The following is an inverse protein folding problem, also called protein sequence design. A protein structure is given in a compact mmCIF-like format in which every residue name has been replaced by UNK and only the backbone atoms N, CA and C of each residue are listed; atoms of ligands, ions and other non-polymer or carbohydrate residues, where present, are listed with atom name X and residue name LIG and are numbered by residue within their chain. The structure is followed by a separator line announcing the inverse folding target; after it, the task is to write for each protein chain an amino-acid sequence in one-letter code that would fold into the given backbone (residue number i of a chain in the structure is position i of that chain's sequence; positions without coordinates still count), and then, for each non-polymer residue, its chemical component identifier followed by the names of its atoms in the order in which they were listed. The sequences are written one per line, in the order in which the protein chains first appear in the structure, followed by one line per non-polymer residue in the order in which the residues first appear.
data_IF_572931493037
#
_entry.id   IF_572931493037
#
_cell.length_a   1.000
_cell.length_b   1.000
_cell.length_c   1.000
_cell.angle_alpha   90.00
_cell.angle_beta   90.00
_cell.angle_gamma   90.00
#
_symmetry.space_group_name_H-M   'P 1'
#
loop_
_entity.id
_entity.type
_entity.pdbx_description
1 polymer ?
#
# COMPACT_ATOMS: atom_id res chain seq x y z
N UNK A 1 -13.54 13.38 24.20
CA UNK A 1 -12.86 14.59 23.00
C UNK A 1 -11.57 14.11 23.46
N UNK A 2 -10.82 14.39 21.82
CA UNK A 2 -9.34 13.47 22.03
C UNK A 2 -8.67 14.76 22.08
N UNK A 3 -8.04 14.84 22.94
CA UNK A 3 -7.32 16.19 23.57
C UNK A 3 -5.96 16.05 22.55
N UNK A 4 -5.37 14.94 21.97
CA UNK A 4 -4.10 14.88 21.09
C UNK A 4 -4.60 16.08 19.78
N UNK A 5 -5.99 15.34 19.14
CA UNK A 5 -6.80 16.16 18.11
C UNK A 5 -6.87 17.49 18.37
N UNK A 6 -7.30 18.20 19.82
CA UNK A 6 -7.46 19.71 19.89
C UNK A 6 -5.20 19.91 19.91
N UNK A 7 -4.81 19.50 21.01
CA UNK A 7 -3.28 19.99 20.91
C UNK A 7 -2.65 19.97 19.69
N UNK A 8 -2.66 18.93 18.42
CA UNK A 8 -1.86 18.60 17.58
C UNK A 8 -2.35 19.84 15.96
N UNK A 9 -3.50 20.73 16.26
CA UNK A 9 -4.36 21.37 15.82
C UNK A 9 -3.73 22.70 15.87
N UNK A 10 -3.50 23.10 17.41
CA UNK A 10 -2.63 24.56 17.48
C UNK A 10 -1.76 24.55 16.87
N UNK A 11 -1.12 26.01 16.40
CA UNK A 11 0.11 26.01 15.47
C UNK A 11 1.04 26.37 16.54
N UNK A 12 2.15 25.85 16.56
CA UNK A 12 3.82 25.14 17.57
C UNK A 12 4.20 26.85 17.61
N UNK A 13 4.06 27.02 19.29
CA UNK A 13 4.22 28.68 19.16
C UNK A 13 6.01 28.61 19.04
N UNK A 14 6.61 29.77 18.57
CA UNK A 14 7.81 29.28 18.37
C UNK A 14 8.87 29.72 19.40
N UNK A 15 8.07 29.94 20.72
CA UNK A 15 8.79 29.63 21.89
C UNK A 15 8.56 28.64 23.02
N UNK A 16 7.92 27.77 22.72
CA UNK A 16 7.53 26.35 23.78
C UNK A 16 6.02 27.21 24.05
N UNK A 17 5.52 26.63 25.18
CA UNK A 17 4.16 26.50 25.53
C UNK A 17 4.34 26.17 27.16
N UNK A 18 4.64 27.49 27.59
CA UNK A 18 4.96 27.52 29.10
C UNK A 18 3.97 28.04 29.79
N UNK A 19 3.58 27.04 31.31
CA UNK A 19 2.82 27.51 32.63
C UNK A 19 3.30 29.48 32.54
N UNK A 20 1.95 29.90 32.89
CA UNK A 20 2.24 31.22 33.20
C UNK A 20 3.16 31.85 34.29
N UNK A 21 4.20 32.72 33.79
CA UNK A 21 4.97 32.79 34.54
C UNK A 21 6.32 31.95 34.93
N UNK A 22 6.26 30.85 34.32
CA UNK A 22 7.51 29.61 34.32
C UNK A 22 7.94 29.63 32.81
N UNK A 23 9.75 29.15 33.06
CA UNK A 23 10.26 29.71 31.92
C UNK A 23 10.09 28.16 31.23
N UNK A 24 10.35 26.84 32.12
CA UNK A 24 10.53 25.50 31.42
C UNK A 24 9.38 24.49 31.53
N UNK A 25 8.41 25.03 32.46
CA UNK A 25 7.20 23.95 33.07
C UNK A 25 6.29 24.24 31.62
N UNK A 26 6.48 23.18 30.88
CA UNK A 26 5.36 23.26 29.75
C UNK A 26 5.79 22.60 28.34
N UNK A 27 5.29 22.04 27.25
CA UNK A 27 5.86 21.41 26.44
C UNK A 27 6.59 22.03 25.37
N UNK A 28 7.51 21.55 24.63
CA UNK A 28 8.28 21.99 23.82
C UNK A 28 9.22 23.34 23.92
N UNK A 29 9.60 23.25 24.74
CA UNK A 29 10.64 24.50 25.27
C UNK A 29 12.18 24.48 24.54
N UNK A 30 12.53 25.13 23.98
CA UNK A 30 13.67 25.25 23.27
C UNK A 30 14.68 25.58 24.24
N UNK A 31 15.21 24.62 24.64
CA UNK A 31 16.20 24.51 25.58
C UNK A 31 17.94 24.93 24.92
N UNK A 32 17.71 24.90 23.33
CA UNK A 32 19.32 25.26 22.86
C UNK A 32 19.31 27.04 23.02
N UNK A 33 17.99 27.39 23.53
CA UNK A 33 18.31 29.09 23.83
C UNK A 33 18.21 29.70 25.45
N UNK A 34 17.85 28.61 25.85
CA UNK A 34 17.89 28.92 27.52
C UNK A 34 18.81 28.37 28.13
N UNK A 35 19.58 27.58 28.11
CA UNK A 35 20.64 27.01 28.11
C UNK A 35 22.14 27.16 27.80
N UNK A 36 23.48 26.90 28.22
CA UNK A 36 24.46 27.20 27.82
C UNK A 36 25.15 26.01 27.85
N UNK A 37 25.88 25.56 27.24
CA UNK A 37 27.17 24.47 26.78
C UNK A 37 27.56 22.91 28.00
N UNK A 38 26.67 23.91 29.46
CA UNK A 38 27.03 22.89 30.29
C UNK A 38 25.74 22.97 30.73
N UNK A 39 25.07 23.01 30.28
CA UNK A 39 23.45 23.46 30.89
C UNK A 39 22.71 23.91 31.68
N UNK A 40 23.46 24.64 32.14
CA UNK A 40 23.09 26.08 33.07
C UNK A 40 22.31 27.22 32.25
N UNK A 41 21.37 27.91 33.07
CA UNK A 41 20.40 28.48 32.11
C UNK A 41 21.34 29.87 31.90
N UNK A 42 20.79 30.29 30.37
CA UNK A 42 21.60 31.52 30.35
C UNK A 42 21.17 32.98 31.17
N UNK A 43 21.59 33.81 31.37
CA UNK A 43 21.03 35.11 32.40
C UNK A 43 19.62 35.74 31.75
N UNK A 44 18.77 35.66 32.04
CA UNK A 44 17.46 35.98 32.27
C UNK A 44 16.65 34.86 31.83
N UNK A 45 17.02 33.50 32.06
CA UNK A 45 16.41 32.14 31.53
C UNK A 45 16.27 31.24 32.82
N UNK A 46 16.54 32.59 34.01
CA UNK A 46 17.16 31.49 35.20
C UNK A 46 15.47 30.80 35.72
N UNK A 47 15.27 29.93 35.99
CA UNK A 47 13.83 28.98 36.56
C UNK A 47 13.11 30.10 37.61
N UNK A 48 12.41 30.06 38.00
CA UNK A 48 11.44 31.05 38.67
C UNK A 48 10.69 30.87 39.86
N UNK A 49 11.24 29.41 39.94
CA UNK A 49 10.92 28.43 41.43
C UNK A 49 11.77 27.15 41.49
N UNK A 50 11.62 26.49 42.41
CA UNK A 50 11.92 24.75 42.14
C UNK A 50 11.36 24.07 41.71
N UNK A 51 10.05 24.54 41.25
CA UNK A 51 9.05 23.75 40.42
C UNK A 51 9.47 23.41 39.10
N UNK A 52 10.21 24.88 38.93
CA UNK A 52 10.25 25.69 37.67
C UNK A 52 11.82 24.82 36.95
N UNK A 53 12.86 25.03 38.38
CA UNK A 53 13.47 24.02 38.21
C UNK A 53 13.87 22.51 38.10
N UNK A 54 12.46 21.66 38.95
CA UNK A 54 12.31 20.26 38.44
C UNK A 54 11.81 20.24 37.03
N UNK A 55 11.12 21.26 36.10
CA UNK A 55 10.72 20.98 35.24
C UNK A 55 12.04 21.25 33.83
N UNK A 56 12.72 22.03 34.42
CA UNK A 56 13.76 22.57 33.69
C UNK A 56 14.85 20.88 33.30
N UNK A 57 14.72 20.43 34.46
CA UNK A 57 15.59 19.25 34.59
C UNK A 57 14.81 17.82 33.42
N UNK A 58 14.08 17.76 33.82
CA UNK A 58 13.10 16.71 33.62
C UNK A 58 13.60 16.98 32.05
N UNK A 59 13.00 18.60 31.41
CA UNK A 59 13.46 18.29 30.04
C UNK A 59 14.79 18.47 29.27
N UNK A 60 15.80 18.16 30.50
CA UNK A 60 17.13 17.99 30.13
C UNK A 60 17.16 16.63 29.91
N UNK A 61 16.58 15.68 30.95
CA UNK A 61 16.71 14.55 30.66
C UNK A 61 15.86 13.85 29.31
N UNK A 62 14.74 14.27 29.09
CA UNK A 62 13.96 14.26 27.73
C UNK A 62 14.87 13.99 26.71
N UNK A 63 15.88 15.52 26.52
CA UNK A 63 16.72 15.73 25.19
C UNK A 63 18.00 14.35 25.58
N UNK A 64 18.24 14.29 26.84
CA UNK A 64 19.82 13.47 26.75
C UNK A 64 19.27 11.32 26.53
N UNK A 65 17.75 11.03 27.34
CA UNK A 65 17.84 10.43 27.70
C UNK A 65 16.02 9.98 26.82
N UNK A 66 16.40 9.77 25.19
CA UNK A 66 14.83 9.81 24.56
C UNK A 66 13.74 8.42 24.28
N UNK A 67 15.01 7.66 24.87
CA UNK A 67 14.09 5.86 24.59
C UNK A 67 14.21 6.26 26.50
N UNK A 68 14.24 6.41 27.21
CA UNK A 68 13.83 6.72 28.65
C UNK A 68 13.02 7.84 29.26
N UNK A 69 11.89 8.21 28.36
CA UNK A 69 10.71 9.27 28.96
C UNK A 69 10.07 8.96 30.45
N UNK A 70 10.11 7.54 30.07
CA UNK A 70 8.85 7.17 31.51
C UNK A 70 9.90 7.44 32.71
N UNK A 71 11.11 7.09 32.86
CA UNK A 71 11.82 7.13 33.89
C UNK A 71 12.13 8.69 34.41
N UNK A 72 12.57 10.07 32.85
CA UNK A 72 12.20 11.09 33.52
C UNK A 72 10.69 11.75 34.19
N UNK A 73 9.92 11.28 33.53
CA UNK A 73 8.53 11.70 34.26
C UNK A 73 8.80 10.86 35.80
N UNK A 74 8.98 9.34 35.92
CA UNK A 74 8.67 9.18 37.12
C UNK A 74 10.32 9.92 38.28
N UNK A 75 11.04 10.24 37.65
CA UNK A 75 12.16 10.93 38.75
C UNK A 75 11.48 12.95 38.89
N UNK A 76 10.56 13.60 38.04
CA UNK A 76 10.33 14.49 38.05
C UNK A 76 9.26 14.13 39.33
N UNK A 77 8.31 12.99 39.19
CA UNK A 77 7.04 12.96 39.83
C UNK A 77 7.93 13.15 41.39
N UNK A 78 8.64 12.15 41.44
CA UNK A 78 9.60 11.60 42.99
C UNK A 78 9.93 13.31 43.49
N UNK A 79 10.65 13.88 42.92
CA UNK A 79 10.81 15.28 42.75
C UNK A 79 9.82 16.15 43.23
N UNK A 80 9.26 16.15 42.87
CA UNK A 80 7.69 16.39 43.24
C UNK A 80 6.86 16.63 43.98
N UNK A 81 6.85 15.29 44.80
CA UNK A 81 6.77 15.08 45.40
C UNK A 81 7.32 15.07 46.78
N UNK A 82 8.66 15.00 46.78
CA UNK A 82 9.56 15.59 48.46
C UNK A 82 10.08 16.77 48.12
N UNK A 83 9.36 17.98 47.06
CA UNK A 83 9.61 19.48 47.50
C UNK A 83 8.76 20.12 48.88
N UNK A 84 9.16 20.64 49.44
CA UNK A 84 9.04 21.81 50.34
C UNK A 84 8.57 22.87 49.70
N UNK A 85 7.29 23.48 49.42
CA UNK A 85 6.95 24.62 49.35
C UNK A 85 7.51 25.79 49.82
N UNK A 86 8.12 27.09 49.64
CA UNK A 86 8.64 28.15 50.07
C UNK A 86 7.47 28.88 50.09
N UNK A 87 6.77 29.17 49.29
CA UNK A 87 5.61 30.04 49.31
C UNK A 87 4.06 29.51 48.84
N UNK A 88 3.16 30.27 48.82
CA UNK A 88 1.72 29.73 48.24
C UNK A 88 1.90 29.14 46.97
N UNK A 89 2.35 29.87 46.16
CA UNK A 89 2.48 30.39 44.98
C UNK A 89 3.30 28.77 44.39
N UNK A 90 4.12 28.70 44.54
CA UNK A 90 4.93 27.41 44.53
C UNK A 90 4.30 26.17 44.99
N UNK A 91 3.17 25.99 46.22
CA UNK A 91 2.32 25.21 46.51
C UNK A 91 1.40 25.06 45.21
N UNK A 92 0.52 25.87 44.76
CA UNK A 92 0.25 25.87 43.74
C UNK A 92 0.29 25.06 42.44
N UNK A 93 1.45 25.56 42.03
CA UNK A 93 2.46 25.00 41.04
C UNK A 93 3.02 23.54 41.18
N UNK A 94 3.47 23.42 42.48
CA UNK A 94 3.53 21.98 42.76
C UNK A 94 1.99 20.77 42.65
N UNK A 95 0.96 21.36 43.13
CA UNK A 95 -0.38 20.65 43.02
C UNK A 95 -0.43 20.47 41.02
N UNK A 96 -0.80 22.07 41.00
CA UNK A 96 -1.01 21.76 39.46
C UNK A 96 0.03 20.97 38.43
N UNK A 97 1.44 20.89 38.76
CA UNK A 97 1.71 20.07 37.75
C UNK A 97 2.34 18.68 37.78
N UNK A 98 2.36 18.90 39.63
CA UNK A 98 2.44 17.03 39.92
C UNK A 98 1.11 16.38 39.56
N UNK A 99 0.30 17.00 39.80
CA UNK A 99 -1.39 16.26 39.26
C UNK A 99 -1.51 16.21 37.60
N UNK A 100 -0.93 16.75 37.09
CA UNK A 100 -0.73 16.91 35.05
C UNK A 100 0.03 15.81 35.10
N UNK A 101 1.26 15.82 35.63
CA UNK A 101 2.36 14.67 35.86
C UNK A 101 1.82 13.39 35.69
N UNK A 102 0.99 13.54 37.51
CA UNK A 102 0.66 12.12 37.90
C UNK A 102 -0.85 11.58 37.02
N UNK A 103 -1.06 12.39 36.31
CA UNK A 103 -2.42 12.18 35.25
C UNK A 103 -1.97 11.42 34.03
N UNK A 104 -0.55 12.13 33.65
CA UNK A 104 0.28 11.82 32.18
C UNK A 104 1.03 10.91 32.58
N UNK A 105 1.82 10.03 33.68
CA UNK A 105 1.79 8.72 34.07
C UNK A 105 0.74 7.89 34.15
N UNK A 106 -0.59 8.21 34.86
CA UNK A 106 -1.41 6.89 34.98
C UNK A 106 -1.90 6.74 33.81
N UNK A 107 -1.89 7.90 32.81
CA UNK A 107 -2.64 7.87 31.50
C UNK A 107 -1.72 7.73 30.11
N UNK A 108 -1.01 7.58 30.56
CA UNK A 108 0.07 7.02 29.23
C UNK A 108 0.47 8.26 28.72
N UNK A 109 0.48 9.28 29.02
CA UNK A 109 0.39 10.85 28.24
C UNK A 109 2.16 10.90 28.23
N UNK A 110 2.79 10.25 27.61
CA UNK A 110 4.45 10.40 27.66
C UNK A 110 4.80 9.08 27.33
N UNK A 111 4.50 8.14 28.16
CA UNK A 111 4.50 6.76 26.95
C UNK A 111 4.39 6.56 25.68
N UNK A 112 5.42 6.13 24.77
CA UNK A 112 5.08 5.76 23.34
C UNK A 112 3.85 5.35 23.39
N UNK A 113 2.99 5.42 23.06
CA UNK A 113 1.28 4.57 23.18
C UNK A 113 1.42 4.02 22.03
N UNK A 114 2.63 3.98 20.71
CA UNK A 114 3.15 2.74 19.88
C UNK A 114 4.36 2.76 19.89
N UNK A 115 4.40 1.72 20.55
CA UNK A 115 5.40 0.46 19.90
C UNK A 115 6.18 0.77 18.73
N UNK A 116 7.33 0.94 18.48
CA UNK A 116 7.86 1.57 17.50
C UNK A 116 7.52 0.73 16.22
N UNK A 117 7.31 -0.61 16.33
CA UNK A 117 6.39 -1.45 15.66
C UNK A 117 4.92 -1.40 15.26
N UNK A 118 3.45 -0.67 16.24
CA UNK A 118 2.74 -0.69 15.92
C UNK A 118 2.67 1.09 15.20
N UNK A 119 3.82 1.74 14.87
CA UNK A 119 3.99 2.91 14.24
C UNK A 119 4.45 2.64 12.50
N UNK A 120 5.35 1.41 12.75
CA UNK A 120 5.94 0.94 11.39
C UNK A 120 4.40 0.21 10.66
N UNK A 121 3.93 -0.74 11.22
CA UNK A 121 2.78 -0.97 10.52
C UNK A 121 1.72 -0.41 10.31
N UNK A 122 1.63 1.06 11.25
CA UNK A 122 0.37 1.66 10.52
C UNK A 122 0.74 2.95 9.53
N UNK A 123 1.50 2.82 9.15
CA UNK A 123 2.62 3.94 8.32
C UNK A 123 1.50 4.15 7.34
N UNK A 124 1.64 5.40 6.76
CA UNK A 124 0.48 5.32 5.54
C UNK A 124 1.19 4.70 4.47
N UNK A 125 0.24 4.61 3.42
CA UNK A 125 0.84 3.74 2.39
C UNK A 125 0.38 4.34 1.05
N UNK A 126 1.37 4.50 -0.41
CA UNK A 126 0.94 5.35 -1.02
C UNK A 126 0.55 5.08 -2.22
N UNK A 127 -0.76 5.12 -1.91
CA UNK A 127 -2.17 4.06 -2.94
C UNK A 127 -1.67 4.79 -4.95
N UNK A 128 -1.34 5.10 -4.88
CA UNK A 128 -1.16 5.61 -6.34
C UNK A 128 0.56 5.76 -6.69
N UNK A 129 0.90 5.62 -7.63
CA UNK A 129 2.43 4.97 -7.86
C UNK A 129 2.58 4.58 -9.69
N UNK A 130 3.68 4.99 -9.76
CA UNK A 130 3.68 4.60 -11.24
C UNK A 130 3.98 2.87 -11.50
N UNK A 131 3.48 2.39 -11.88
CA UNK A 131 3.50 0.66 -12.46
C UNK A 131 4.25 0.59 -13.83
N UNK A 132 4.60 -0.82 -13.98
CA UNK A 132 5.36 -0.97 -15.27
C UNK A 132 4.15 -0.54 -16.19
N UNK A 133 4.87 -0.74 -17.52
CA UNK A 133 3.78 -0.66 -18.37
C UNK A 133 4.54 -1.70 -19.52
N UNK A 134 3.45 -2.30 -19.98
CA UNK A 134 3.33 -2.97 -21.82
C UNK A 134 4.06 -2.61 -22.85
N UNK A 135 5.39 -2.68 -23.17
CA UNK A 135 6.23 -2.26 -24.21
C UNK A 135 5.89 -3.16 -25.10
N UNK A 136 5.06 -3.05 -26.03
CA UNK A 136 4.99 -3.46 -27.73
C UNK A 136 5.83 -2.26 -29.09
N UNK A 137 6.23 -2.95 -29.84
CA UNK A 137 6.79 -2.38 -31.01
C UNK A 137 6.12 -1.98 -32.30
N UNK A 138 4.67 -2.74 -32.51
CA UNK A 138 4.46 -3.22 -33.93
C UNK A 138 2.51 -3.50 -33.26
N UNK A 139 1.77 -3.49 -34.53
CA UNK A 139 0.44 -3.98 -34.63
C UNK A 139 0.73 -5.87 -34.28
N UNK A 140 0.05 -6.39 -33.62
CA UNK A 140 0.14 -7.77 -33.55
C UNK A 140 1.43 -8.44 -32.75
N UNK A 141 2.04 -7.31 -31.94
CA UNK A 141 2.99 -7.71 -31.33
C UNK A 141 2.13 -8.45 -29.81
N UNK A 142 1.38 -8.07 -29.43
CA UNK A 142 0.60 -8.09 -28.53
C UNK A 142 -1.00 -8.08 -28.57
N UNK A 143 -1.75 -8.90 -28.09
CA UNK A 143 -3.47 -8.56 -28.22
C UNK A 143 -3.56 -8.90 -26.62
N UNK A 144 -4.56 -7.84 -26.12
CA UNK A 144 -5.05 -8.55 -24.45
C UNK A 144 -6.32 -8.84 -24.86
N UNK A 145 -7.42 -9.73 -24.39
CA UNK A 145 -8.98 -10.61 -24.21
C UNK A 145 -9.26 -10.53 -22.40
N UNK A 146 -10.29 -10.21 -23.08
CA UNK A 146 -11.73 -9.99 -21.74
C UNK A 146 -12.86 -10.02 -22.26
N UNK A 147 -13.14 -10.55 -21.17
CA UNK A 147 -15.28 -11.03 -21.19
C UNK A 147 -15.62 -10.21 -20.85
N UNK A 148 -17.24 -9.55 -21.25
CA UNK A 148 -17.92 -8.45 -20.56
C UNK A 148 -19.38 -9.80 -20.38
N UNK A 149 -19.74 -9.69 -18.90
CA UNK A 149 -20.81 -10.42 -18.52
C UNK A 149 -22.15 -9.29 -18.83
N UNK A 150 -22.66 -9.67 -19.43
CA UNK A 150 -24.37 -9.16 -19.94
C UNK A 150 -25.50 -10.75 -19.88
N UNK A 151 -25.12 -11.07 -18.90
CA UNK A 151 -26.23 -12.45 -18.51
C UNK A 151 -27.69 -11.71 -18.91
N UNK A 152 -27.77 -10.44 -17.55
CA UNK A 152 -29.41 -10.08 -16.65
C UNK A 152 -29.41 -9.24 -18.47
N UNK A 153 -28.92 -9.53 -19.92
CA UNK A 153 -29.51 -8.58 -20.65
C UNK A 153 -29.81 -10.03 -21.95
N UNK A 154 -29.93 -11.37 -21.51
CA UNK A 154 -29.62 -12.17 -22.48
C UNK A 154 -30.83 -12.76 -23.33
N UNK A 155 -31.78 -12.47 -22.56
CA UNK A 155 -33.18 -12.51 -23.52
C UNK A 155 -33.65 -11.82 -24.47
N UNK A 156 -33.00 -10.51 -24.46
CA UNK A 156 -33.24 -9.52 -25.70
C UNK A 156 -32.35 -9.58 -26.65
N UNK A 157 -31.25 -10.32 -26.22
CA UNK A 157 -29.75 -10.55 -27.06
C UNK A 157 -29.47 -12.12 -27.49
N UNK A 158 -30.79 -12.55 -28.35
CA UNK A 158 -30.81 -13.92 -28.73
C UNK A 158 -29.98 -15.12 -27.94
N UNK A 159 -30.39 -14.78 -26.42
CA UNK A 159 -29.36 -15.81 -25.49
C UNK A 159 -27.96 -15.56 -25.63
N UNK A 160 -27.21 -14.52 -26.03
CA UNK A 160 -25.94 -14.38 -25.87
C UNK A 160 -25.80 -13.76 -24.74
N UNK A 161 -24.76 -14.04 -23.81
CA UNK A 161 -24.89 -13.62 -22.43
C UNK A 161 -23.45 -12.75 -22.04
N UNK A 162 -22.51 -12.77 -22.77
CA UNK A 162 -21.26 -12.73 -22.89
C UNK A 162 -20.39 -11.97 -23.79
N UNK A 163 -19.73 -11.12 -23.94
CA UNK A 163 -18.95 -10.37 -25.13
C UNK A 163 -17.68 -10.72 -24.81
N UNK A 164 -16.70 -11.49 -26.03
CA UNK A 164 -15.48 -11.66 -26.21
C UNK A 164 -14.77 -10.28 -26.41
N UNK A 165 -13.99 -9.67 -25.80
CA UNK A 165 -13.33 -8.24 -26.04
C UNK A 165 -11.72 -8.85 -26.36
N UNK A 166 -11.31 -7.99 -27.37
CA UNK A 166 -9.89 -8.26 -28.11
C UNK A 166 -9.45 -6.71 -28.18
N UNK A 167 -8.21 -6.49 -28.05
CA UNK A 167 -7.83 -5.68 -28.57
C UNK A 167 -5.96 -5.71 -28.94
N UNK A 168 -5.68 -5.22 -29.92
CA UNK A 168 -4.05 -4.86 -30.23
C UNK A 168 -3.50 -4.20 -29.29
N UNK A 169 -2.71 -4.66 -28.26
CA UNK A 169 -2.34 -3.41 -27.20
C UNK A 169 -1.16 -2.07 -28.28
N UNK A 170 -0.62 -2.43 -29.50
CA UNK A 170 -0.35 -1.56 -29.74
C UNK A 170 -1.08 -0.28 -30.10
N UNK A 171 -1.92 -1.13 -31.36
CA UNK A 171 -2.72 0.07 -32.13
C UNK A 171 -3.83 0.49 -31.86
N UNK A 172 -4.43 -0.20 -30.86
CA UNK A 172 -5.34 0.24 -29.82
C UNK A 172 -6.86 -0.32 -30.77
N UNK A 173 -6.47 -1.65 -32.00
CA UNK A 173 -7.44 -1.54 -32.79
C UNK A 173 -8.29 -3.01 -32.18
N UNK A 174 -9.57 -3.14 -31.96
CA UNK A 174 -10.63 -3.99 -31.00
C UNK A 174 -11.48 -4.75 -31.80
N UNK A 175 -11.64 -5.83 -31.30
CA UNK A 175 -12.93 -6.71 -31.91
C UNK A 175 -13.68 -7.50 -30.77
N UNK A 176 -14.73 -7.57 -31.03
CA UNK A 176 -15.60 -8.00 -29.83
C UNK A 176 -17.00 -8.93 -30.54
N UNK A 177 -16.67 -10.01 -29.72
CA UNK A 177 -17.54 -11.74 -30.66
C UNK A 177 -18.24 -11.51 -29.61
N UNK A 178 -19.83 -11.90 -29.46
CA UNK A 178 -21.09 -12.43 -28.84
C UNK A 178 -20.90 -13.78 -28.67
N UNK A 179 -20.71 -14.16 -27.24
CA UNK A 179 -20.89 -15.84 -26.78
C UNK A 179 -22.03 -15.83 -26.06
N UNK A 180 -22.40 -16.81 -26.56
CA UNK A 180 -24.04 -18.04 -25.57
C UNK A 180 -23.66 -17.77 -24.19
N UNK A 181 -22.51 -18.24 -23.76
CA UNK A 181 -21.65 -19.17 -22.91
C UNK A 181 -19.92 -18.88 -22.52
N UNK A 182 -19.66 -18.85 -21.09
CA UNK A 182 -17.83 -18.32 -20.56
C UNK A 182 -17.43 -19.72 -20.36
N UNK A 183 -17.34 -20.36 -21.64
CA UNK A 183 -16.93 -21.89 -22.00
C UNK A 183 -15.69 -22.11 -22.61
N UNK A 184 -14.67 -22.92 -23.03
CA UNK A 184 -13.50 -23.06 -23.54
C UNK A 184 -13.63 -23.46 -24.79
N UNK A 185 -14.51 -24.02 -25.58
CA UNK A 185 -14.69 -24.85 -26.54
C UNK A 185 -15.28 -23.52 -27.53
N UNK A 186 -15.97 -22.62 -26.85
CA UNK A 186 -17.14 -21.04 -27.58
C UNK A 186 -15.91 -20.27 -27.55
N UNK A 187 -15.31 -19.80 -26.10
CA UNK A 187 -14.43 -18.90 -26.70
C UNK A 187 -12.72 -19.37 -27.64
N UNK A 188 -12.68 -20.50 -27.84
CA UNK A 188 -11.98 -21.10 -28.95
C UNK A 188 -12.25 -20.98 -29.97
N UNK A 189 -13.39 -20.75 -30.74
CA UNK A 189 -14.49 -20.99 -31.57
C UNK A 189 -13.83 -19.42 -32.09
N UNK A 190 -14.26 -18.70 -31.28
CA UNK A 190 -13.94 -17.05 -31.55
C UNK A 190 -13.15 -16.77 -32.11
N UNK A 191 -11.79 -17.46 -31.38
CA UNK A 191 -10.32 -16.63 -31.42
C UNK A 191 -10.03 -17.67 -32.77
N UNK A 192 -10.56 -18.44 -33.07
CA UNK A 192 -10.36 -19.49 -34.42
C UNK A 192 -10.90 -18.39 -35.49
N UNK A 193 -11.94 -17.99 -35.23
CA UNK A 193 -12.53 -16.72 -36.19
C UNK A 193 -12.04 -15.54 -36.24
N UNK A 194 -11.00 -15.33 -35.54
CA UNK A 194 -10.19 -13.86 -35.45
C UNK A 194 -9.02 -14.49 -36.20
N UNK A 195 -8.22 -15.42 -35.76
CA UNK A 195 -7.15 -15.91 -36.34
C UNK A 195 -7.15 -16.43 -37.65
N UNK A 196 -7.91 -16.18 -38.45
CA UNK A 196 -8.56 -16.67 -39.35
C UNK A 196 -8.24 -15.47 -40.85
N UNK A 197 -7.80 -14.18 -39.76
CA UNK A 197 -7.72 -12.73 -40.37
C UNK A 197 -6.35 -12.60 -39.97
N UNK A 198 -5.77 -12.44 -38.41
CA UNK A 198 -4.87 -12.00 -38.10
C UNK A 198 -5.00 -12.77 -36.92
N UNK A 199 -3.46 -12.95 -36.66
CA UNK A 199 -2.64 -13.42 -35.12
C UNK A 199 -1.89 -12.73 -34.67
N UNK A 200 -1.70 -12.89 -33.60
CA UNK A 200 -1.00 -12.03 -32.45
C UNK A 200 0.51 -12.53 -32.18
N UNK A 201 1.19 -11.90 -32.12
CA UNK A 201 2.69 -12.80 -31.43
C UNK A 201 2.39 -13.73 -30.57
N UNK A 202 1.97 -12.93 -29.16
CA UNK A 202 1.39 -13.22 -27.57
C UNK A 202 -0.18 -13.01 -28.12
N UNK A 203 -0.82 -13.84 -26.83
CA UNK A 203 -1.98 -13.37 -26.44
C UNK A 203 -2.14 -12.97 -24.63
N UNK A 204 -2.28 -12.02 -23.69
CA UNK A 204 -2.58 -11.84 -22.66
C UNK A 204 -3.74 -11.80 -22.40
N UNK A 205 -3.89 -12.82 -21.20
CA UNK A 205 -5.30 -12.93 -20.75
C UNK A 205 -5.16 -12.82 -19.13
N UNK A 206 -6.59 -12.97 -18.61
CA UNK A 206 -6.53 -13.07 -17.24
C UNK A 206 -6.46 -14.66 -17.28
N UNK A 207 -6.53 -14.74 -15.63
CA UNK A 207 -6.37 -16.94 -15.55
C UNK A 207 -7.68 -17.27 -15.44
N UNK A 208 -8.46 -16.63 -16.34
CA UNK A 208 -10.17 -17.63 -16.16
C UNK A 208 -9.31 -18.84 -17.07
N UNK A 209 -10.66 -19.99 -16.60
CA UNK A 209 -10.98 -21.28 -17.41
C UNK A 209 -11.11 -21.15 -18.66
N UNK A 210 -11.95 -20.32 -18.84
CA UNK A 210 -12.36 -19.73 -20.35
C UNK A 210 -10.87 -19.83 -21.39
N UNK A 211 -9.76 -19.51 -21.23
CA UNK A 211 -8.83 -19.09 -22.06
C UNK A 211 -7.54 -20.18 -21.51
N UNK A 212 -7.84 -20.95 -20.20
CA UNK A 212 -6.54 -21.90 -20.16
C UNK A 212 -7.30 -23.21 -20.33
N UNK A 213 -7.54 -23.84 -21.38
CA UNK A 213 -8.65 -24.66 -21.73
C UNK A 213 -7.10 -24.95 -22.86
N UNK A 214 -7.71 -26.63 -23.10
CA UNK A 214 -7.01 -27.46 -23.93
C UNK A 214 -6.89 -27.26 -25.21
N UNK A 215 -8.35 -26.95 -25.52
CA UNK A 215 -8.56 -26.82 -27.04
C UNK A 215 -8.05 -25.22 -27.54
N UNK A 216 -8.03 -24.15 -26.49
CA UNK A 216 -7.29 -23.08 -27.13
C UNK A 216 -5.86 -22.86 -27.16
N UNK A 217 -5.17 -23.69 -26.19
CA UNK A 217 -3.53 -24.20 -26.72
C UNK A 217 -3.24 -25.07 -27.61
N UNK A 218 -3.96 -26.03 -28.05
CA UNK A 218 -3.82 -26.41 -29.49
C UNK A 218 -3.97 -25.42 -30.61
N UNK A 219 -5.02 -24.48 -30.44
CA UNK A 219 -5.07 -23.15 -31.24
C UNK A 219 -3.73 -22.42 -31.47
N UNK A 220 -3.59 -22.05 -30.10
CA UNK A 220 -2.73 -21.15 -30.10
C UNK A 220 -1.04 -21.64 -30.96
N UNK A 221 -0.94 -23.22 -30.68
CA UNK A 221 0.13 -23.83 -30.95
C UNK A 221 0.01 -23.93 -32.24
N UNK A 222 -0.39 -24.01 -32.43
CA UNK A 222 -0.96 -23.69 -34.32
C UNK A 222 -0.70 -22.93 -35.00
N UNK A 223 -0.30 -21.75 -34.55
CA UNK A 223 -0.51 -20.33 -34.89
C UNK A 223 0.89 -19.58 -34.04
N UNK A 224 1.69 -20.37 -33.54
CA UNK A 224 2.78 -20.10 -32.79
C UNK A 224 2.72 -18.75 -32.00
N UNK A 225 1.45 -18.92 -31.45
CA UNK A 225 1.12 -17.35 -30.39
C UNK A 225 1.30 -18.03 -28.91
N UNK A 226 2.17 -17.25 -28.46
CA UNK A 226 2.48 -17.21 -27.04
C UNK A 226 1.05 -16.80 -26.02
N UNK A 227 0.85 -17.67 -25.35
CA UNK A 227 -0.43 -17.06 -24.28
C UNK A 227 0.70 -17.04 -22.69
N UNK A 228 -0.27 -15.41 -21.98
CA UNK A 228 0.36 -15.08 -20.58
C UNK A 228 -0.37 -14.86 -19.73
N UNK A 229 -0.76 -15.03 -18.77
CA UNK A 229 -1.61 -14.59 -17.64
C UNK A 229 -0.55 -13.73 -16.57
N UNK A 230 -1.26 -12.65 -16.11
CA UNK A 230 -0.25 -11.88 -14.99
C UNK A 230 -0.92 -12.13 -13.87
N UNK A 231 -0.21 -12.64 -12.93
CA UNK A 231 -0.87 -13.22 -11.70
C UNK A 231 -0.72 -11.50 -10.68
N UNK A 232 -0.50 -10.85 -11.01
CA UNK A 232 -0.80 -9.55 -10.20
C UNK A 232 -1.71 -8.65 -10.71
N UNK A 233 -2.39 -7.77 -9.74
CA UNK A 233 -3.12 -6.18 -10.04
C UNK A 233 -2.82 -5.73 -11.16
N UNK A 234 -1.96 -5.96 -11.58
CA UNK A 234 -1.64 -5.69 -13.42
C UNK A 234 -2.15 -6.19 -14.38
N UNK A 235 -3.89 -6.01 -13.97
CA UNK A 235 -4.81 -6.50 -14.89
C UNK A 235 -4.78 -6.12 -16.21
N UNK A 236 -4.61 -6.50 -17.39
CA UNK A 236 -4.77 -6.26 -18.87
C UNK A 236 -5.35 -4.86 -18.74
N UNK A 237 -4.81 -3.98 -18.17
CA UNK A 237 -5.32 -2.29 -17.67
C UNK A 237 -6.00 -1.80 -19.12
N UNK A 238 -5.13 -2.36 -20.29
CA UNK A 238 -5.40 -1.96 -21.60
C UNK A 238 -6.71 -1.99 -21.98
N UNK A 239 -7.28 -3.55 -21.97
CA UNK A 239 -8.41 -4.46 -22.27
C UNK A 239 -9.49 -3.27 -21.75
N UNK A 240 -9.60 -3.79 -20.45
CA UNK A 240 -10.17 -3.03 -18.69
C UNK A 240 -10.62 -1.94 -19.65
N UNK A 241 -9.95 -1.21 -19.70
CA UNK A 241 -10.18 0.57 -20.41
C UNK A 241 -10.80 1.04 -21.22
N UNK A 242 -10.75 -0.51 -22.29
CA UNK A 242 -11.57 -0.65 -23.74
C UNK A 242 -12.82 -1.51 -23.30
N UNK A 243 -12.94 -2.04 -22.62
CA UNK A 243 -13.92 -2.83 -21.69
C UNK A 243 -14.75 -1.67 -21.60
N UNK A 244 -14.60 -0.45 -20.72
CA UNK A 244 -15.33 0.89 -20.21
C UNK A 244 -15.64 1.35 -21.47
N UNK A 245 -14.93 1.55 -22.46
CA UNK A 245 -15.26 2.41 -23.27
C UNK A 245 -16.18 1.96 -23.93
N UNK A 246 -16.11 0.81 -24.58
CA UNK A 246 -17.64 0.23 -24.84
C UNK A 246 -18.97 -0.15 -24.05
N UNK A 247 -18.69 -0.32 -22.91
CA UNK A 247 -19.60 -0.23 -21.64
C UNK A 247 -20.50 0.97 -22.15
N UNK A 248 -19.32 2.58 -22.19
CA UNK A 248 -19.85 3.38 -21.48
C UNK A 248 -21.06 3.77 -23.08
N UNK A 249 -20.22 3.35 -24.13
CA UNK A 249 -21.15 3.52 -25.46
C UNK A 249 -22.44 2.49 -25.66
N UNK A 250 -22.41 1.52 -24.74
CA UNK A 250 -23.74 0.48 -25.30
C UNK A 250 -24.40 1.31 -24.16
N UNK A 251 -24.42 1.65 -22.95
CA UNK A 251 -25.07 1.59 -21.67
C UNK A 251 -25.61 3.20 -22.55
N UNK A 252 -24.55 4.34 -23.10
CA UNK A 252 -25.47 5.47 -23.88
C UNK A 252 -26.33 5.56 -24.67
N UNK A 253 -26.33 3.93 -25.04
CA UNK A 253 -27.60 3.66 -26.54
C UNK A 253 -28.27 3.11 -25.73
N UNK A 254 -28.36 2.19 -24.74
CA UNK A 254 -29.13 1.73 -24.17
C UNK A 254 -30.51 3.01 -23.65
N UNK A 255 -29.90 3.92 -23.19
CA UNK A 255 -30.43 4.73 -22.01
C UNK A 255 -31.12 5.71 -23.59
N UNK A 256 -30.72 5.68 -24.74
CA UNK A 256 -31.19 6.87 -25.62
C UNK A 256 -32.47 6.53 -26.76
N UNK A 257 -32.57 4.63 -27.05
CA UNK A 257 -33.25 4.19 -27.28
C UNK A 257 -34.45 3.33 -26.78
N UNK A 258 -34.12 3.19 -25.26
CA UNK A 258 -35.28 2.20 -24.08
C UNK A 258 -34.74 1.04 -24.65
N UNK A 259 -33.59 0.36 -24.76
CA UNK A 259 -33.48 -0.92 -24.80
C UNK A 259 -32.22 -1.44 -24.45
N UNK A 260 -32.29 -2.47 -24.33
CA UNK A 260 -30.74 -3.63 -23.84
C UNK A 260 -30.32 -4.43 -25.10
N UNK A 261 -31.04 -4.01 -26.55
CA UNK A 261 -30.29 -5.10 -27.37
C UNK A 261 -29.51 -4.54 -27.84
N UNK A 262 -28.04 -5.23 -27.82
CA UNK A 262 -26.92 -4.83 -28.20
C UNK A 262 -26.37 -5.53 -29.54
N UNK A 263 -27.06 -6.58 -29.90
CA UNK A 263 -26.32 -7.71 -30.64
C UNK A 263 -26.41 -6.71 -31.73
N UNK A 264 -27.14 -6.17 -32.62
CA UNK A 264 -28.09 -5.33 -33.51
C UNK A 264 -26.77 -3.98 -34.26
N UNK A 265 -26.11 -3.53 -33.28
CA UNK A 265 -24.96 -2.27 -33.21
C UNK A 265 -23.80 -2.49 -32.22
N UNK A 266 -23.54 -3.73 -32.13
CA UNK A 266 -22.03 -3.62 -31.86
C UNK A 266 -21.03 -3.83 -32.48
N UNK A 267 -21.61 -4.36 -33.96
CA UNK A 267 -20.32 -4.25 -34.80
C UNK A 267 -19.83 -3.04 -35.38
N UNK A 268 -20.96 -2.31 -35.47
CA UNK A 268 -20.93 -0.72 -35.92
C UNK A 268 -20.33 -0.16 -34.87
N UNK A 269 -20.36 -0.11 -33.29
CA UNK A 269 -20.17 0.63 -32.36
C UNK A 269 -18.12 0.05 -32.44
N UNK A 270 -17.73 -1.03 -32.69
CA UNK A 270 -16.37 -1.27 -32.86
C UNK A 270 -15.88 -0.65 -34.10
N UNK A 271 -16.48 -1.06 -35.48
CA UNK A 271 -16.66 0.08 -35.97
C UNK A 271 -16.27 1.22 -36.57
N UNK A 272 -17.17 1.97 -35.21
CA UNK A 272 -17.04 3.36 -35.30
C UNK A 272 -15.66 3.61 -34.38
N UNK A 273 -15.42 2.88 -33.15
CA UNK A 273 -14.28 2.82 -32.60
C UNK A 273 -12.83 3.28 -33.09
N UNK A 274 -12.98 1.80 -34.11
CA UNK A 274 -11.88 1.30 -34.68
C UNK A 274 -11.20 2.66 -35.60
N UNK A 275 -12.33 3.36 -36.50
CA UNK A 275 -12.12 4.60 -37.12
C UNK A 275 -12.16 5.97 -36.07
N UNK A 276 -12.12 6.41 -35.02
CA UNK A 276 -11.96 7.27 -33.97
C UNK A 276 -10.21 7.27 -33.84
N UNK A 277 -10.10 8.55 -34.08
CA UNK A 277 -8.92 8.82 -33.55
C UNK A 277 -8.28 8.51 -31.65
N UNK A 278 -7.70 8.13 -32.05
CA UNK A 278 -6.86 7.63 -30.29
C UNK A 278 -5.87 8.90 -30.12
N UNK A 279 -6.16 9.01 -28.60
CA UNK A 279 -5.39 10.25 -27.98
C UNK A 279 -4.21 9.50 -27.96
N UNK A 280 -3.74 8.64 -27.34
CA UNK A 280 -2.67 7.94 -26.71
C UNK A 280 -1.64 8.04 -28.31
N UNK A 281 -2.63 7.07 -29.21
CA UNK A 281 -1.65 6.64 -30.46
C UNK A 281 -1.54 8.09 -31.74
N UNK A 282 -2.25 9.10 -31.60
CA UNK A 282 -2.39 10.06 -32.23
C UNK A 282 -3.17 9.85 -33.70
N UNK A 283 -3.40 8.82 -33.81
CA UNK A 283 -4.10 7.36 -35.23
C UNK A 283 -5.36 7.61 -35.00
N UNK A 284 -6.16 7.06 -35.52
CA UNK A 284 -7.37 5.97 -35.47
C UNK A 284 -6.72 4.40 -35.34
N UNK A 285 -7.12 3.29 -35.05
CA UNK A 285 -6.38 2.17 -34.62
C UNK A 285 -6.78 1.70 -35.69
N UNK A 286 -7.50 1.94 -37.11
CA UNK A 286 -7.27 0.96 -38.37
C UNK A 286 -6.27 2.02 -38.60
N UNK A 287 -5.67 3.07 -38.54
CA UNK A 287 -4.59 3.81 -39.18
C UNK A 287 -2.96 3.52 -38.55
N UNK A 288 -3.46 3.58 -37.57
CA UNK A 288 -2.05 2.60 -36.37
C UNK A 288 -2.04 1.02 -36.51
N UNK A 289 -2.56 0.64 -37.25
CA UNK A 289 -2.27 -0.84 -37.78
C UNK A 289 -1.49 -0.90 -39.24
N UNK A 290 -1.44 0.22 -39.43
CA UNK A 290 -0.35 0.07 -41.05
C UNK A 290 0.92 0.34 -40.62
N UNK A 291 1.64 -0.48 -41.31
CA UNK A 291 3.65 -0.28 -40.99
C UNK A 291 4.01 1.19 -41.02
N UNK A 292 3.44 1.67 -41.94
CA UNK A 292 4.09 2.98 -42.37
C UNK A 292 4.04 3.71 -40.96
N UNK A 293 2.93 3.86 -39.95
CA UNK A 293 2.55 4.48 -38.91
C UNK A 293 3.30 4.07 -37.51
N UNK A 294 3.78 2.44 -37.36
CA UNK A 294 4.17 2.03 -36.54
C UNK A 294 5.14 3.01 -35.54
N UNK A 295 5.94 3.86 -36.31
CA UNK A 295 7.39 4.86 -36.11
C UNK A 295 6.99 5.63 -34.94
N UNK A 296 5.66 6.45 -35.95
CA UNK A 296 5.10 7.77 -35.44
C UNK A 296 3.86 7.21 -34.10
N UNK A 297 3.27 6.13 -34.27
CA UNK A 297 2.55 5.58 -33.05
C UNK A 297 3.39 4.96 -31.74
N UNK A 298 4.80 4.60 -32.16
CA UNK A 298 5.71 3.72 -31.33
C UNK A 298 6.38 5.38 -30.55
N UNK A 299 6.40 6.34 -31.56
CA UNK A 299 6.91 7.57 -30.49
C UNK A 299 6.02 8.28 -29.48
N UNK A 300 4.45 8.17 -30.00
CA UNK A 300 3.44 8.57 -29.44
C UNK A 300 3.33 8.04 -27.97
N UNK A 301 2.76 6.68 -27.97
CA UNK A 301 2.87 5.92 -26.54
C UNK A 301 4.10 5.77 -25.87
N UNK A 302 5.15 6.08 -26.41
CA UNK A 302 6.29 5.37 -25.52
C UNK A 302 7.62 6.61 -25.41
N UNK A 303 7.49 7.67 -26.21
CA UNK A 303 8.76 9.12 -25.93
C UNK A 303 8.72 9.19 -24.96
N UNK A 304 7.73 10.02 -24.07
CA UNK A 304 7.44 10.33 -22.64
C UNK A 304 8.61 9.02 -21.82
N UNK A 305 7.79 8.00 -21.98
CA UNK A 305 8.62 6.89 -21.34
C UNK A 305 10.07 5.92 -21.28
N UNK A 306 10.57 6.36 -22.44
CA UNK A 306 11.57 5.41 -22.87
C UNK A 306 12.79 7.10 -22.15
N UNK A 307 12.08 8.41 -22.48
CA UNK A 307 13.21 9.45 -21.61
C UNK A 307 13.26 9.58 -19.88
N UNK A 308 12.36 8.69 -19.52
CA UNK A 308 12.04 9.19 -18.31
C UNK A 308 13.70 8.58 -17.44
N UNK A 309 15.13 8.87 -16.92
CA UNK A 309 15.61 8.49 -16.18
C UNK A 309 15.54 7.79 -15.08
N UNK A 310 16.28 6.17 -15.69
CA UNK A 310 15.81 5.56 -14.46
C UNK A 310 16.22 5.61 -12.98
N UNK A 311 15.64 5.51 -11.92
CA UNK A 311 15.98 5.76 -10.60
C UNK A 311 16.34 4.30 -10.15
N UNK A 312 17.70 4.61 -8.95
CA UNK A 312 18.20 3.70 -8.79
C UNK A 312 17.14 3.06 -7.73
N UNK A 313 17.56 1.76 -7.75
CA UNK A 313 16.29 1.14 -6.98
C UNK A 313 16.49 0.99 -5.05
N UNK A 314 16.10 1.11 -4.35
CA UNK A 314 15.92 1.69 -3.26
C UNK A 314 16.14 0.73 -2.05
N UNK A 315 15.39 -0.43 -2.39
CA UNK A 315 16.27 -1.81 -1.52
C UNK A 315 16.94 -2.90 -2.59
N UNK A 316 18.04 -3.57 -1.67
CA UNK A 316 19.50 -4.37 -1.99
C UNK A 316 18.63 -5.56 -1.38
N UNK A 317 19.05 -6.64 -2.20
CA UNK A 317 19.14 -7.92 -1.79
C UNK A 317 19.43 -8.31 -0.35
N UNK A 318 18.62 -9.06 0.05
CA UNK A 318 18.93 -8.90 1.90
C UNK A 318 18.02 -8.22 2.83
N UNK A 319 17.82 -7.34 2.01
CA UNK A 319 17.44 -6.01 2.66
C UNK A 319 15.65 -6.70 3.40
N UNK A 320 15.17 -7.09 4.74
CA UNK A 320 14.21 -6.48 5.34
C UNK A 320 13.22 -6.12 5.32
N UNK A 321 11.77 -6.31 4.80
CA UNK A 321 10.41 -6.22 4.51
C UNK A 321 9.34 -6.05 4.90
N UNK A 322 8.11 -5.40 5.14
CA UNK A 322 6.70 -5.87 4.97
C UNK A 322 6.53 -5.42 3.85
N UNK A 323 5.00 -5.93 3.60
CA UNK A 323 4.47 -5.80 2.45
C UNK A 323 3.07 -4.95 3.21
N UNK A 324 2.78 -3.98 1.64
CA UNK A 324 1.02 -3.48 2.26
C UNK A 324 0.14 -4.89 2.23
N UNK A 325 -0.71 -4.60 3.49
CA UNK A 325 -1.96 -5.57 3.40
C UNK A 325 -2.80 -4.38 2.24
N UNK A 326 -3.87 -5.44 1.40
CA UNK A 326 -4.63 -5.45 0.12
C UNK A 326 -5.80 -5.13 1.55
N UNK A 327 -6.30 -3.88 2.14
CA UNK A 327 -7.18 -3.79 2.71
C UNK A 327 -8.91 -4.45 1.72
N UNK A 328 -10.10 -4.84 1.93
CA UNK A 328 -11.07 -5.17 1.65
C UNK A 328 -12.24 -3.61 1.72
N UNK A 329 -12.85 -3.98 0.90
CA UNK A 329 -13.91 -2.42 0.54
C UNK A 329 -14.21 -2.22 1.94
N UNK A 330 -14.58 -2.79 2.88
CA UNK A 330 -15.33 -2.79 4.20
C UNK A 330 -14.55 -2.56 5.53
N UNK A 331 -13.12 -2.77 4.95
CA UNK A 331 -11.99 -2.70 6.06
C UNK A 331 -11.55 -1.25 6.52
N UNK A 332 -11.31 -0.52 8.00
CA UNK A 332 -11.74 0.57 8.57
C UNK A 332 -10.39 1.20 8.46
N UNK A 333 -10.03 2.13 7.92
CA UNK A 333 -8.75 2.91 8.04
C UNK A 333 -8.06 3.11 8.75
N UNK A 334 -8.04 3.08 10.00
CA UNK A 334 -7.54 2.68 10.91
C UNK A 334 -6.48 1.18 11.35
N UNK A 335 -6.93 0.20 10.78
CA UNK A 335 -6.13 -1.04 10.77
C UNK A 335 -4.48 -1.03 10.51
N UNK A 336 -3.92 -1.70 10.52
CA UNK A 336 -2.42 -1.46 9.79
C UNK A 336 -2.50 -1.86 8.70
N UNK A 337 -1.59 -0.97 8.19
CA UNK A 337 -1.08 -1.00 6.27
C UNK A 337 -0.14 -2.15 5.63
N UNK A 338 0.57 -2.19 6.43
CA UNK A 338 1.86 -3.65 6.89
C UNK A 338 1.66 -4.80 7.76
N UNK A 339 2.05 -6.01 6.73
CA UNK A 339 2.30 -7.00 7.59
C UNK A 339 3.00 -7.26 8.53
N UNK A 340 2.21 -8.09 9.34
CA UNK A 340 3.63 -8.26 10.52
C UNK A 340 4.60 -9.21 10.42
N UNK A 341 4.22 -10.09 9.55
CA UNK A 341 5.60 -10.87 8.84
C UNK A 341 6.49 -10.31 7.99
N UNK A 342 7.60 -10.12 8.18
CA UNK A 342 8.81 -9.69 7.91
C UNK A 342 9.60 -10.80 6.43
N UNK A 343 9.78 -10.23 5.19
CA UNK A 343 10.09 -11.26 4.50
C UNK A 343 11.77 -10.33 4.05
N UNK A 344 12.45 -11.12 2.92
CA UNK A 344 13.74 -10.86 2.77
C UNK A 344 13.52 -10.30 1.12
N UNK A 345 14.46 -9.10 0.41
CA UNK A 345 14.93 -9.06 -0.98
C UNK A 345 15.53 -10.37 -1.20
N UNK A 346 14.36 -11.12 -2.10
CA UNK A 346 15.31 -12.10 -2.76
C UNK A 346 15.82 -11.64 -4.31
N UNK A 347 15.43 -11.09 -4.94
CA UNK A 347 15.91 -10.28 -6.38
C UNK A 347 15.51 -8.78 -6.34
N UNK A 348 16.34 -8.48 -7.33
CA UNK A 348 15.87 -7.09 -7.50
C UNK A 348 16.01 -6.56 -9.23
N UNK A 349 14.54 -6.31 -9.36
CA UNK A 349 14.31 -6.75 -11.21
C UNK A 349 14.77 -5.18 -11.78
N UNK A 350 15.58 -5.11 -12.78
CA UNK A 350 16.08 -4.30 -13.77
C UNK A 350 14.93 -3.48 -14.46
N UNK A 351 13.86 -3.50 -13.69
CA UNK A 351 12.43 -2.85 -14.70
C UNK A 351 12.45 -1.36 -14.20
N UNK A 352 11.61 -0.60 -15.35
CA UNK A 352 10.93 1.20 -15.29
C UNK A 352 9.72 0.63 -14.59
N UNK A 353 9.32 1.14 -13.26
CA UNK A 353 10.59 1.59 -12.34
C UNK A 353 10.89 0.19 -11.75
N UNK A 354 11.82 0.18 -10.81
CA UNK A 354 12.34 -1.02 -10.54
C UNK A 354 11.11 -2.21 -9.25
N UNK A 355 11.29 -3.03 -9.51
CA UNK A 355 10.37 -4.26 -9.07
C UNK A 355 11.22 -5.74 -8.17
N UNK A 356 10.27 -5.97 -7.08
CA UNK A 356 11.57 -6.79 -5.94
C UNK A 356 10.79 -8.38 -6.43
N UNK A 357 11.36 -8.96 -6.32
CA UNK A 357 11.10 -10.57 -5.71
C UNK A 357 11.45 -10.90 -4.42
N UNK A 358 10.31 -11.22 -3.32
CA UNK A 358 10.75 -11.26 -1.77
C UNK A 358 10.61 -12.95 -1.61
N UNK A 359 11.42 -13.14 -0.34
CA UNK A 359 11.27 -14.27 0.10
C UNK A 359 10.58 -14.41 1.52
N UNK A 360 10.07 -15.11 1.91
CA UNK A 360 9.72 -15.99 3.80
C UNK A 360 10.89 -16.73 3.36
N UNK A 361 10.78 -17.36 4.82
CA UNK A 361 12.40 -18.68 5.13
C UNK A 361 12.14 -19.70 4.32
N UNK A 362 11.14 -19.82 3.78
CA UNK A 362 10.76 -20.92 3.19
C UNK A 362 10.76 -21.01 1.74
N UNK A 363 10.67 -20.15 0.68
CA UNK A 363 10.18 -20.02 -0.37
C UNK A 363 10.12 -18.51 -1.02
N UNK A 364 10.40 -18.15 -2.28
CA UNK A 364 10.46 -16.51 -2.86
C UNK A 364 8.75 -16.90 -3.57
N UNK A 365 8.60 -15.65 -3.20
CA UNK A 365 7.21 -14.76 -3.67
C UNK A 365 6.80 -15.05 -5.19
N UNK A 366 6.21 -15.74 -5.74
CA UNK A 366 5.39 -15.65 -7.02
C UNK A 366 5.39 -13.93 -7.41
N UNK A 367 5.18 -13.57 -6.62
CA UNK A 367 4.39 -12.07 -6.79
C UNK A 367 5.63 -11.09 -6.87
N UNK A 368 5.94 -9.78 -8.00
CA UNK A 368 6.76 -9.10 -7.87
C UNK A 368 5.84 -7.64 -7.41
N UNK A 369 7.04 -6.99 -6.48
CA UNK A 369 6.50 -6.12 -5.50
C UNK A 369 6.89 -4.48 -6.33
N UNK A 370 6.34 -3.75 -6.14
CA UNK A 370 6.83 -2.13 -6.45
C UNK A 370 7.35 -1.68 -4.73
N UNK A 371 8.53 -0.43 -4.48
CA UNK A 371 8.68 0.39 -3.77
C UNK A 371 7.25 0.54 -3.14
N UNK A 372 6.64 1.23 -3.55
CA UNK A 372 5.57 1.61 -2.78
C UNK A 372 4.58 0.84 -1.75
N UNK A 373 4.76 -0.74 -2.36
CA UNK A 373 4.53 -1.60 -1.26
C UNK A 373 5.33 -2.50 -0.62
N UNK A 374 6.45 -2.33 -0.71
CA UNK A 374 7.60 -2.59 0.15
C UNK A 374 7.85 -1.23 1.34
N UNK A 375 8.22 -2.06 2.65
CA UNK A 375 8.71 -0.65 3.88
C UNK A 375 9.57 -1.52 4.35
N UNK A 376 11.03 -1.19 4.36
CA UNK A 376 11.87 -1.64 4.95
C UNK A 376 11.75 -1.38 6.68
N UNK A 377 12.11 -2.70 7.46
CA UNK A 377 12.24 -2.82 8.64
C UNK A 377 13.91 -3.35 9.23
N UNK A 378 13.98 -3.00 10.25
CA UNK A 378 14.96 -3.16 10.96
C UNK A 378 15.05 -3.38 12.52
N UNK A 379 13.70 -3.85 12.36
CA UNK A 379 13.17 -4.38 13.92
C UNK A 379 13.07 -5.74 14.14
N UNK A 380 13.57 -6.40 14.93
CA UNK A 380 13.40 -7.84 15.91
C UNK A 380 12.11 -8.02 16.53
N UNK A 381 10.97 -6.79 16.73
CA UNK A 381 10.03 -7.31 17.56
C UNK A 381 8.77 -7.45 16.88
N UNK A 382 8.36 -8.67 17.26
CA UNK A 382 7.10 -9.74 17.14
C UNK A 382 5.72 -9.39 17.82
N UNK A 383 4.56 -9.06 17.62
CA UNK A 383 3.28 -9.16 17.88
C UNK A 383 3.32 -10.79 18.32
N UNK A 384 2.57 -11.14 19.74
CA UNK A 384 2.30 -12.35 20.22
C UNK A 384 1.12 -11.84 19.77
N UNK A 385 0.65 -13.56 19.02
CA UNK A 385 -0.76 -13.32 18.65
C UNK A 385 -2.15 -14.34 20.28
N UNK A 386 -1.00 -15.03 20.61
CA UNK A 386 -1.53 -16.04 22.06
C UNK A 386 -0.47 -16.56 22.21
N UNK A 387 -0.51 -17.08 23.50
CA UNK A 387 0.25 -18.21 24.42
C UNK A 387 -0.14 -19.54 23.94
N UNK A 388 -0.12 -20.59 23.29
CA UNK A 388 -0.26 -21.95 23.34
C UNK A 388 -0.14 -22.65 24.35
N UNK A 389 0.74 -22.76 25.47
CA UNK A 389 0.84 -23.64 26.44
C UNK A 389 1.78 -23.07 27.14
N UNK A 390 2.22 -23.14 28.71
CA UNK A 390 2.86 -22.99 29.10
C UNK A 390 3.93 -24.14 30.22
N UNK A 391 5.53 -24.08 30.01
CA UNK A 391 6.23 -25.24 30.41
C UNK A 391 6.67 -23.88 31.82
N UNK A 392 7.53 -25.18 32.94
CA UNK A 392 8.82 -24.90 33.70
C UNK A 392 9.97 -25.75 33.33
N UNK A 393 10.88 -24.37 33.23
CA UNK A 393 12.38 -25.80 33.17
C UNK A 393 13.42 -24.88 33.74
N UNK A 394 14.15 -25.22 34.41
CA UNK A 394 15.31 -24.94 35.14
C UNK A 394 14.52 -24.28 36.54
N UNK A 395 13.71 -24.00 37.00
CA UNK A 395 12.85 -22.66 37.80
C UNK A 395 12.64 -21.66 36.58
N UNK A 396 12.23 -21.57 35.79
CA UNK A 396 12.00 -20.18 34.82
C UNK A 396 10.99 -21.17 33.89
N UNK A 397 9.68 -20.15 33.80
CA UNK A 397 8.57 -20.01 33.03
C UNK A 397 9.03 -19.64 31.30
N UNK A 398 8.39 -20.80 30.96
CA UNK A 398 8.65 -20.44 29.62
C UNK A 398 6.99 -20.55 29.22
N UNK A 399 6.64 -19.50 27.52
CA UNK A 399 5.10 -19.88 26.81
C UNK A 399 5.52 -20.23 25.67
N UNK A 400 4.89 -21.05 25.26
CA UNK A 400 4.82 -21.68 23.48
C UNK A 400 4.01 -20.35 22.74
N UNK A 401 4.32 -19.25 22.53
CA UNK A 401 4.14 -18.37 21.42
C UNK A 401 3.73 -18.56 19.92
N UNK A 402 2.52 -18.16 19.81
CA UNK A 402 1.88 -17.67 18.29
C UNK A 402 2.07 -16.74 17.80
N UNK A 403 3.07 -16.52 16.77
CA UNK A 403 3.35 -15.11 16.33
C UNK A 403 2.46 -14.45 15.42
N UNK A 404 2.17 -12.85 15.87
CA UNK A 404 0.54 -12.98 14.90
C UNK A 404 1.09 -12.66 13.77
N UNK A 405 0.25 -12.83 12.04
CA UNK A 405 0.53 -12.84 11.03
C UNK A 405 1.37 -14.10 10.07
N UNK A 406 2.15 -14.65 11.35
CA UNK A 406 3.39 -16.19 10.90
C UNK A 406 2.37 -17.07 11.21
N UNK A 407 2.74 -17.97 10.50
CA UNK A 407 2.23 -20.15 10.81
C UNK A 407 2.59 -20.48 11.85
N UNK A 408 1.98 -21.88 11.73
CA UNK A 408 1.77 -22.32 13.20
C UNK A 408 3.60 -22.98 13.00
N UNK A 409 4.73 -23.42 12.32
CA UNK A 409 5.98 -23.31 12.33
C UNK A 409 6.68 -22.47 12.76
N UNK A 410 6.50 -21.00 12.66
CA UNK A 410 7.46 -20.19 13.78
C UNK A 410 6.93 -20.19 15.22
N UNK A 411 5.95 -21.07 15.84
CA UNK A 411 5.84 -21.58 17.28
C UNK A 411 6.93 -21.54 17.80
N UNK A 412 7.20 -20.55 18.67
CA UNK A 412 8.51 -20.61 19.54
C UNK A 412 8.33 -20.53 21.44
N UNK A 413 9.36 -21.64 21.93
CA UNK A 413 9.35 -21.19 23.32
C UNK A 413 9.90 -19.97 23.74
N UNK A 414 9.46 -19.13 24.23
CA UNK A 414 10.11 -17.68 24.83
C UNK A 414 9.40 -17.73 26.54
N UNK A 415 10.79 -16.99 26.80
CA UNK A 415 11.06 -16.71 28.45
C UNK A 415 9.74 -15.77 28.40
N UNK A 416 9.21 -16.17 30.00
CA UNK A 416 7.67 -15.14 30.63
C UNK A 416 8.42 -13.78 30.08
N UNK A 417 9.81 -13.25 30.59
CA UNK A 417 10.02 -12.09 30.79
C UNK A 417 9.85 -11.20 29.14
N UNK A 418 9.94 -11.96 28.08
CA UNK A 418 9.77 -11.57 26.59
C UNK A 418 8.46 -11.78 26.32
N UNK A 419 7.72 -12.32 27.19
CA UNK A 419 6.11 -11.95 26.73
C UNK A 419 5.58 -10.99 27.55
N UNK A 420 6.23 -10.31 28.25
CA UNK A 420 5.36 -9.13 28.84
C UNK A 420 4.66 -8.15 28.24
N UNK A 421 3.10 -8.14 28.71
CA UNK A 421 2.09 -7.14 28.13
C UNK A 421 1.16 -7.92 27.88
N UNK A 422 0.90 -9.23 27.72
CA UNK A 422 0.01 -10.38 27.44
C UNK A 422 -1.01 -10.92 28.56
N UNK A 423 -1.37 -9.65 28.90
CA UNK A 423 -2.20 -9.68 31.03
C UNK A 423 -3.18 -10.03 30.44
N UNK A 424 -4.22 -9.31 29.00
CA UNK A 424 -5.20 -9.22 28.80
C UNK A 424 -5.79 -9.80 27.23
N UNK A 425 -5.24 -11.06 26.76
CA UNK A 425 -5.68 -11.34 25.93
C UNK A 425 -6.23 -13.00 25.90
#
# INVERSE_FOLDING_TARGET
MDIHKFIGKLPRPKKGFVWPGHKYTGPYNPLNKQLDENDLPIIGQEPINKVDEISMRHDICYRDSPSEKKQCDDLMLDELNNLKPENWRESIDKRAIGSIMSTKSKIGLGIKWTDDLAEELHKPVRKKFKKRFVFVRKANDIWAADLIDLRSHSKVNAGYKYILMVIDVFSKYGWAIPLRFKTGPETTEAFKSLFKKETPKMLWVDEGKEFDNIDLKAVLQKHDIKMYSTHNAIKASVVERWNRTIKTKLWKYFSANGTYKYTDILQKLIDKYNRTRHRSTGFTPVEAKKAVNHDAVFKNLFQKKVSERRTPPKFKVGDEVRIVLKKNIFEKGYTSNWTNMIYKVAEVLKTLPPTYRIKNDTSVLNKTYYEPELQKTDQDLFHVEKILRWKVTDGKRFGRVKWKGYDDTYNSWEPEENIKNLKDI
#
